data_IF_233778474843
#
_entry.id   IF_233778474843
#
_cell.length_a   1.000
_cell.length_b   1.000
_cell.length_c   1.000
_cell.angle_alpha   90.00
_cell.angle_beta   90.00
_cell.angle_gamma   90.00
#
_symmetry.space_group_name_H-M   'P 1'
#
loop_
_entity.id
_entity.type
_entity.pdbx_description
1 polymer ?
#
# COMPACT_ATOMS: atom_id res chain seq x y z
N UNK A 1 33.73 1.85 7.65
CA UNK A 1 32.73 1.16 6.47
C UNK A 1 32.64 -0.86 7.23
N UNK A 2 33.02 -1.05 7.47
CA UNK A 2 32.31 -2.45 8.24
C UNK A 2 31.35 -2.49 9.27
N UNK A 3 31.18 -1.78 10.45
CA UNK A 3 31.25 -1.58 11.32
C UNK A 3 29.72 -0.83 11.07
N UNK A 4 29.20 -0.05 10.42
CA UNK A 4 28.30 0.32 10.24
C UNK A 4 27.33 -0.65 8.69
N UNK A 5 27.72 -1.25 8.18
CA UNK A 5 27.19 -2.62 7.51
C UNK A 5 26.93 -3.56 8.69
N UNK A 6 27.43 -3.76 9.31
CA UNK A 6 26.82 -5.43 10.88
C UNK A 6 25.28 -4.74 11.40
N UNK A 7 25.24 -3.31 11.48
CA UNK A 7 24.27 -2.34 12.50
C UNK A 7 23.01 -2.41 11.45
N UNK A 8 23.21 -2.41 10.01
CA UNK A 8 22.11 -2.43 9.27
C UNK A 8 20.85 -3.66 8.91
N UNK A 9 21.18 -4.76 9.32
CA UNK A 9 20.93 -5.74 9.08
C UNK A 9 20.66 -6.43 10.20
N UNK A 10 20.30 -5.57 11.28
CA UNK A 10 19.69 -5.93 13.02
C UNK A 10 18.16 -6.42 12.85
N UNK A 11 17.61 -6.97 13.24
CA UNK A 11 16.26 -7.30 13.15
C UNK A 11 15.44 -5.76 14.03
N UNK A 12 16.02 -5.29 14.80
CA UNK A 12 16.11 -4.17 15.56
C UNK A 12 15.98 -2.88 15.28
N UNK A 13 17.17 -2.67 13.63
CA UNK A 13 17.65 -1.85 13.34
C UNK A 13 16.38 -0.98 12.64
N UNK A 14 16.17 1.03 12.77
CA UNK A 14 15.29 1.53 12.60
C UNK A 14 14.76 1.43 10.71
N UNK A 15 15.91 1.20 9.92
CA UNK A 15 15.72 0.88 8.54
C UNK A 15 17.18 0.03 8.37
N UNK A 16 16.45 -0.70 7.27
CA UNK A 16 17.39 -1.62 6.30
C UNK A 16 17.96 -1.46 4.96
N UNK A 17 19.94 -1.90 4.69
CA UNK A 17 20.04 -1.61 3.36
C UNK A 17 18.70 -1.71 2.88
N UNK A 18 18.25 -1.07 1.73
CA UNK A 18 17.46 -1.05 0.70
C UNK A 18 17.76 -2.18 -0.64
N UNK A 19 19.52 -2.42 -0.37
CA UNK A 19 19.42 -3.93 -1.28
C UNK A 19 19.27 -4.86 -0.76
N UNK A 20 19.17 -4.97 0.37
CA UNK A 20 18.98 -5.88 1.32
C UNK A 20 17.49 -6.49 0.95
N UNK A 21 16.48 -5.50 1.52
CA UNK A 21 15.26 -5.19 1.38
C UNK A 21 14.86 -5.58 -0.04
N UNK A 22 15.20 -5.60 -1.06
CA UNK A 22 15.06 -5.65 -2.68
C UNK A 22 15.23 -7.08 -3.06
N UNK A 23 16.78 -7.47 -2.15
CA UNK A 23 16.59 -8.78 -2.34
C UNK A 23 15.68 -10.14 -1.97
N UNK A 24 15.69 -9.84 -0.43
CA UNK A 24 14.27 -10.35 0.28
C UNK A 24 12.81 -10.09 -0.43
N UNK A 25 12.49 -9.36 -1.16
CA UNK A 25 11.19 -8.98 -1.87
C UNK A 25 11.35 -9.98 -2.66
N UNK A 26 12.44 -10.29 -3.63
CA UNK A 26 12.73 -10.60 -5.01
C UNK A 26 12.80 -12.04 -4.95
N UNK A 27 13.27 -12.50 -3.71
CA UNK A 27 12.96 -13.78 -3.34
C UNK A 27 11.72 -13.84 -2.61
N UNK A 28 11.36 -13.47 -1.87
CA UNK A 28 9.60 -13.58 -1.42
C UNK A 28 8.94 -14.01 -2.82
N UNK A 29 9.00 -12.69 -3.57
CA UNK A 29 8.26 -12.80 -4.88
C UNK A 29 8.61 -14.19 -5.75
N UNK A 30 9.83 -14.41 -5.50
CA UNK A 30 9.52 -15.95 -6.71
C UNK A 30 9.24 -17.47 -5.65
N UNK A 31 9.06 -16.85 -4.34
CA UNK A 31 8.45 -18.34 -3.53
C UNK A 31 7.18 -18.23 -3.75
N UNK A 32 6.55 -17.20 -3.61
CA UNK A 32 4.88 -17.45 -3.85
C UNK A 32 4.80 -17.51 -5.12
N UNK A 33 5.47 -17.42 -6.45
CA UNK A 33 5.08 -17.80 -7.86
C UNK A 33 5.41 -18.94 -7.82
N UNK A 34 6.50 -19.91 -7.30
CA UNK A 34 6.62 -20.95 -6.95
C UNK A 34 5.34 -21.84 -6.37
N UNK A 35 5.37 -21.40 -4.96
CA UNK A 35 3.82 -22.12 -3.93
C UNK A 35 2.47 -21.88 -4.84
N UNK A 36 2.29 -20.40 -5.25
CA UNK A 36 1.13 -20.02 -5.03
C UNK A 36 0.32 -19.71 -6.43
N UNK A 37 1.21 -19.63 -7.62
CA UNK A 37 1.59 -19.17 -8.56
C UNK A 37 0.24 -18.23 -8.83
N UNK A 38 0.54 -16.84 -8.17
CA UNK A 38 -0.32 -15.91 -8.45
C UNK A 38 0.54 -14.28 -8.07
N UNK A 39 0.73 -13.33 -8.70
CA UNK A 39 1.36 -12.50 -8.34
C UNK A 39 0.78 -11.55 -7.14
N UNK A 40 1.75 -11.01 -5.97
CA UNK A 40 1.84 -9.78 -5.25
C UNK A 40 0.71 -8.83 -5.46
N UNK A 41 -0.96 -9.12 -5.05
CA UNK A 41 -1.70 -8.08 -5.08
C UNK A 41 -2.34 -7.96 -3.79
N UNK A 42 -2.62 -6.63 -3.06
CA UNK A 42 -3.95 -6.39 -2.22
C UNK A 42 -4.83 -5.53 -2.54
N UNK A 43 -5.12 -5.08 -3.61
CA UNK A 43 -6.15 -4.15 -3.85
C UNK A 43 -7.36 -4.49 -4.49
N UNK A 44 -7.19 -6.23 -4.48
CA UNK A 44 -8.57 -6.89 -4.93
C UNK A 44 -9.41 -7.65 -3.68
N UNK A 45 -8.13 -7.88 -2.60
CA UNK A 45 -8.89 -7.77 -1.40
C UNK A 45 -9.50 -7.30 -0.58
N UNK A 46 -8.80 -5.52 -0.72
CA UNK A 46 -9.84 -4.76 0.28
C UNK A 46 -10.75 -4.48 -0.79
N UNK A 47 -11.14 -5.03 -1.92
CA UNK A 47 -12.48 -4.43 -2.70
C UNK A 47 -13.49 -5.70 -2.23
N UNK A 48 -12.77 -6.82 -2.10
CA UNK A 48 -13.72 -7.92 -1.58
C UNK A 48 -14.07 -7.52 -0.11
N UNK A 49 -13.31 -7.20 0.81
CA UNK A 49 -13.81 -6.25 2.22
C UNK A 49 -14.51 -5.61 2.24
N UNK A 50 -14.21 -4.42 1.06
CA UNK A 50 -15.52 -3.54 0.80
C UNK A 50 -17.68 -4.29 0.23
N UNK A 51 -16.44 -5.08 -0.38
CA UNK A 51 -17.91 -5.98 -0.95
C UNK A 51 -19.03 -6.75 0.59
N UNK A 52 -18.38 -7.38 1.44
CA UNK A 52 -18.67 -7.94 2.54
C UNK A 52 -18.75 -6.79 3.39
N UNK A 53 -18.27 -5.97 3.64
CA UNK A 53 -18.96 -4.55 4.52
C UNK A 53 -20.45 -3.94 3.95
N UNK A 54 -20.23 -3.77 2.07
CA UNK A 54 -21.85 -3.79 1.83
C UNK A 54 -22.71 -4.91 1.88
N UNK A 55 -22.72 -5.71 2.00
CA UNK A 55 -23.02 -7.16 2.13
C UNK A 55 -23.77 -7.36 3.42
N UNK A 56 -22.87 -6.59 4.63
CA UNK A 56 -23.79 -6.74 6.22
C UNK A 56 -24.93 -5.13 6.05
N UNK A 57 -24.75 -4.20 5.19
CA UNK A 57 -25.77 -2.99 5.17
C UNK A 57 -26.74 -3.70 4.10
N UNK A 58 -26.63 -3.84 3.23
CA UNK A 58 -27.98 -4.12 2.01
C UNK A 58 -28.38 -5.72 1.90
N UNK A 59 -27.67 -6.79 2.33
CA UNK A 59 -27.84 -8.49 2.04
C UNK A 59 -26.78 -8.96 1.01
N UNK A 60 -26.59 -10.14 1.36
CA UNK A 60 -25.48 -11.33 0.32
C UNK A 60 -26.06 -10.86 -0.68
N UNK A 61 -27.39 -10.94 -1.20
CA UNK A 61 -27.92 -11.49 -2.47
C UNK A 61 -28.10 -9.52 -3.22
N UNK A 62 -28.14 -8.88 -2.60
CA UNK A 62 -27.85 -7.51 -3.24
C UNK A 62 -26.61 -6.80 -3.78
N UNK A 63 -25.53 -8.01 -2.95
CA UNK A 63 -24.04 -7.43 -3.19
C UNK A 63 -23.80 -8.37 -4.37
N UNK A 64 -24.16 -9.80 -4.30
CA UNK A 64 -23.82 -10.76 -5.74
C UNK A 64 -24.75 -10.30 -7.01
N UNK A 65 -25.36 -9.40 -6.67
CA UNK A 65 -26.14 -8.59 -7.88
C UNK A 65 -25.70 -7.62 -8.78
N UNK A 66 -24.79 -7.14 -7.92
CA UNK A 66 -24.01 -6.70 -8.83
C UNK A 66 -22.89 -7.04 -9.64
N UNK A 67 -22.69 -6.77 -10.66
CA UNK A 67 -21.88 -7.40 -11.48
C UNK A 67 -20.42 -7.12 -11.11
N UNK A 68 -19.80 -6.32 -10.35
CA UNK A 68 -18.63 -5.57 -9.74
C UNK A 68 -18.28 -6.72 -9.11
N UNK A 69 -18.91 -6.62 -7.82
CA UNK A 69 -19.20 -7.66 -6.84
C UNK A 69 -19.37 -9.27 -7.15
N UNK A 70 -19.76 -9.58 -7.70
CA UNK A 70 -19.83 -11.19 -8.57
C UNK A 70 -18.81 -11.56 -9.57
N UNK A 71 -17.97 -10.51 -9.83
CA UNK A 71 -16.79 -10.96 -10.24
C UNK A 71 -15.42 -10.63 -8.81
N UNK A 72 -15.41 -10.14 -7.69
CA UNK A 72 -14.93 -9.91 -6.83
C UNK A 72 -15.94 -10.29 -5.33
N UNK A 73 -16.09 -11.80 -5.96
CA UNK A 73 -16.70 -12.17 -4.39
C UNK A 73 -15.82 -11.94 -3.01
N UNK A 74 -16.19 -12.37 -1.99
CA UNK A 74 -15.32 -12.07 -0.84
C UNK A 74 -15.21 -13.65 -0.50
N UNK A 75 -13.90 -13.93 -0.84
CA UNK A 75 -13.65 -15.54 -0.73
C UNK A 75 -11.82 -15.22 0.28
N UNK A 76 -12.09 -15.86 1.34
CA UNK A 76 -10.83 -16.30 2.00
C UNK A 76 -9.80 -16.73 1.11
N UNK A 77 -8.84 -16.28 0.90
CA UNK A 77 -7.93 -16.82 0.13
C UNK A 77 -6.29 -16.09 0.28
N UNK A 78 -5.39 -16.80 -1.10
CA UNK A 78 -3.79 -16.41 -0.59
C UNK A 78 -3.85 -15.00 -0.44
N UNK A 79 -4.27 -14.13 -1.02
CA UNK A 79 -4.20 -12.48 -0.86
C UNK A 79 -4.70 -11.98 0.61
N UNK A 80 -6.08 -12.88 1.13
CA UNK A 80 -6.32 -12.23 2.41
C UNK A 80 -5.17 -12.34 2.98
N UNK A 81 -4.78 -14.03 2.74
CA UNK A 81 -3.65 -14.36 3.85
C UNK A 81 -2.61 -12.89 3.98
N UNK A 82 -2.08 -12.94 2.61
CA UNK A 82 -0.80 -12.02 2.46
C UNK A 82 -1.46 -10.37 3.27
N UNK A 83 -2.64 -10.02 3.13
CA UNK A 83 -2.82 -8.34 3.35
C UNK A 83 -2.90 -8.83 4.80
N UNK A 84 -3.18 -9.78 5.74
CA UNK A 84 -3.39 -9.90 7.34
C UNK A 84 -1.80 -9.92 7.66
N UNK A 85 -1.14 -11.09 7.15
CA UNK A 85 0.36 -11.02 7.51
C UNK A 85 1.32 -9.74 7.10
N UNK A 86 0.93 -8.73 6.17
CA UNK A 86 1.52 -7.88 5.51
C UNK A 86 1.33 -7.19 6.85
N UNK A 87 0.49 -6.93 7.32
CA UNK A 87 -0.40 -5.45 8.39
C UNK A 87 0.25 -6.21 9.77
N UNK A 88 0.42 -7.44 10.19
CA UNK A 88 1.21 -8.27 11.23
C UNK A 88 2.59 -7.90 10.73
N UNK A 89 3.29 -7.96 10.02
CA UNK A 89 4.80 -7.73 9.78
C UNK A 89 4.99 -6.60 9.86
N UNK A 90 4.43 -5.48 9.08
CA UNK A 90 4.53 -4.23 10.02
C UNK A 90 4.67 -3.38 10.96
N UNK A 91 3.83 -3.86 11.65
CA UNK A 91 3.29 -4.07 13.11
C UNK A 91 4.68 -4.40 14.11
N UNK A 92 4.69 -5.23 14.13
CA UNK A 92 5.98 -6.41 14.30
C UNK A 92 7.52 -6.14 13.87
N UNK A 93 7.70 -5.37 12.49
CA UNK A 93 8.68 -4.49 12.11
C UNK A 93 8.93 -3.15 12.81
N UNK A 94 7.80 -2.34 13.10
CA UNK A 94 7.58 -0.90 13.96
C UNK A 94 8.05 -1.29 15.23
N UNK A 95 7.54 -2.37 15.73
CA UNK A 95 7.62 -2.47 17.60
C UNK A 95 9.23 -2.96 17.47
N UNK A 96 9.88 -3.65 16.91
CA UNK A 96 11.50 -4.37 17.19
C UNK A 96 11.88 -3.46 16.63
N UNK A 97 11.75 -2.44 15.42
CA UNK A 97 12.99 -1.11 15.17
C UNK A 97 12.15 0.02 16.36
N UNK A 98 11.78 -0.02 17.15
CA UNK A 98 11.25 1.18 18.03
C UNK A 98 11.09 2.13 17.13
N UNK A 99 10.21 2.07 16.20
CA UNK A 99 9.68 3.26 15.16
C UNK A 99 8.44 3.93 15.43
N UNK A 100 7.46 2.79 16.23
CA UNK A 100 5.86 2.80 16.51
C UNK A 100 5.74 4.26 16.74
N UNK A 101 5.03 4.75 16.00
CA UNK A 101 4.29 6.01 16.65
C UNK A 101 3.02 6.26 16.36
N UNK A 102 2.00 6.93 17.08
CA UNK A 102 0.99 6.86 17.17
C UNK A 102 0.67 8.42 16.50
N UNK A 103 0.57 8.60 15.28
CA UNK A 103 0.69 10.43 14.40
C UNK A 103 -0.74 10.50 14.17
N UNK A 104 -1.36 11.05 14.25
CA UNK A 104 -2.58 11.81 14.00
C UNK A 104 -2.38 12.32 12.58
N UNK A 105 -1.43 13.73 12.91
CA UNK A 105 -0.94 14.41 11.55
C UNK A 105 0.27 14.48 11.31
N UNK A 106 1.06 13.98 10.65
CA UNK A 106 2.34 14.59 10.30
C UNK A 106 2.91 15.50 10.50
N UNK A 107 3.92 15.64 10.43
CA UNK A 107 5.11 17.18 10.73
C UNK A 107 4.72 17.47 9.62
N UNK A 108 5.11 16.92 8.49
CA UNK A 108 4.79 17.40 6.69
C UNK A 108 3.76 17.88 6.37
N UNK A 109 2.37 17.73 7.24
CA UNK A 109 1.16 18.04 6.81
C UNK A 109 0.89 19.42 8.04
N UNK A 110 1.57 19.51 8.91
CA UNK A 110 1.42 20.39 10.00
C UNK A 110 2.16 21.68 9.55
N UNK A 111 3.23 21.73 8.95
CA UNK A 111 3.76 22.55 8.31
C UNK A 111 3.52 23.35 7.10
N UNK A 112 2.45 22.39 6.02
CA UNK A 112 1.64 23.05 5.05
C UNK A 112 0.37 23.25 5.21
N UNK A 113 -0.61 22.20 6.00
CA UNK A 113 -2.09 22.55 6.06
C UNK A 113 -2.49 22.84 7.57
N UNK A 114 -1.40 22.96 8.92
CA UNK A 114 -1.82 23.82 10.37
C UNK A 114 -2.14 21.80 10.68
N UNK A 115 -2.41 22.24 12.30
CA UNK A 115 -2.40 21.30 13.10
C UNK A 115 -3.98 20.18 13.17
N UNK A 116 -4.82 20.62 11.99
CA UNK A 116 -6.33 20.75 11.94
C UNK A 116 -6.45 18.86 11.91
N UNK A 117 -7.11 18.05 12.66
CA UNK A 117 -6.77 16.46 12.58
C UNK A 117 -7.79 16.17 11.25
N UNK A 118 -9.30 16.91 11.39
CA UNK A 118 -10.56 16.73 10.63
C UNK A 118 -9.70 17.01 8.96
N UNK A 119 -9.23 18.08 8.82
CA UNK A 119 -8.68 18.39 7.21
C UNK A 119 -7.56 17.21 6.97
N UNK A 120 -6.73 16.29 7.79
CA UNK A 120 -5.74 15.72 7.76
C UNK A 120 -6.66 14.59 7.00
N UNK A 121 -7.94 13.83 8.13
CA UNK A 121 -8.55 12.76 8.10
C UNK A 121 -9.52 12.87 6.37
N UNK A 122 -10.05 13.95 6.13
CA UNK A 122 -10.96 14.21 5.26
C UNK A 122 -10.15 13.91 3.60
N UNK A 123 -8.56 14.78 3.80
CA UNK A 123 -7.16 14.60 2.99
C UNK A 123 -7.47 13.19 2.46
N UNK A 124 -6.75 12.42 3.76
CA UNK A 124 -6.54 10.89 3.96
C UNK A 124 -7.68 10.06 3.07
N UNK A 125 -8.45 10.31 3.36
CA UNK A 125 -10.04 9.66 3.12
C UNK A 125 -10.08 9.98 1.33
N UNK A 126 -10.06 10.97 1.27
CA UNK A 126 -10.40 11.42 -0.64
C UNK A 126 -9.06 10.77 -1.05
N UNK A 127 -8.02 10.99 -0.51
CA UNK A 127 -6.73 10.40 -1.25
C UNK A 127 -6.98 8.87 -1.57
N UNK A 128 -7.12 8.27 -0.35
CA UNK A 128 -7.72 6.79 -0.40
C UNK A 128 -8.56 6.46 -1.35
N UNK A 129 -9.62 7.28 -1.30
CA UNK A 129 -10.72 6.78 -2.68
C UNK A 129 -10.06 6.66 -3.97
N UNK A 130 -9.66 8.00 -4.19
CA UNK A 130 -8.66 8.42 -5.54
C UNK A 130 -7.80 6.70 -5.82
N UNK A 131 -7.46 6.55 -4.69
CA UNK A 131 -5.90 5.35 -5.17
C UNK A 131 -6.53 4.36 -5.17
N UNK A 132 -7.80 3.55 -4.17
CA UNK A 132 -8.38 2.37 -4.70
C UNK A 132 -8.71 2.71 -6.03
N UNK A 133 -9.80 3.49 -6.35
CA UNK A 133 -10.41 4.04 -7.72
C UNK A 133 -9.39 3.58 -8.95
N UNK A 134 -8.03 4.63 -8.61
CA UNK A 134 -7.35 4.54 -9.99
C UNK A 134 -6.71 2.84 -9.85
N UNK A 135 -6.40 2.10 -8.40
CA UNK A 135 -5.79 0.46 -8.48
C UNK A 135 -6.94 -0.23 -9.54
N UNK A 136 -7.97 0.35 -9.04
CA UNK A 136 -9.17 -0.78 -9.71
C UNK A 136 -9.26 -0.39 -11.16
N UNK A 137 -8.79 1.07 -11.83
CA UNK A 137 -9.16 1.02 -13.20
C UNK A 137 -8.04 0.57 -13.95
N UNK A 138 -6.53 0.82 -13.24
CA UNK A 138 -5.58 0.30 -13.44
C UNK A 138 -5.25 -1.27 -13.97
N UNK A 139 -6.24 -2.03 -12.78
CA UNK A 139 -6.44 -3.82 -12.80
C UNK A 139 -5.37 -3.90 -11.79
N UNK A 140 -4.35 -2.98 -11.31
CA UNK A 140 -3.42 -3.62 -10.10
C UNK A 140 -3.14 -2.22 -9.35
N UNK A 141 -2.27 -2.50 -8.13
CA UNK A 141 -1.97 -1.26 -7.17
C UNK A 141 -0.21 -1.95 -7.01
N UNK A 142 0.38 -0.79 -6.60
CA UNK A 142 1.71 -0.82 -6.21
C UNK A 142 2.79 -2.28 -6.43
N UNK A 143 1.74 -3.27 -5.50
CA UNK A 143 2.60 -4.11 -5.58
C UNK A 143 2.31 -5.33 -6.40
N UNK A 144 1.42 -5.27 -6.98
CA UNK A 144 1.12 -6.08 -8.65
C UNK A 144 1.35 -5.75 -9.59
N UNK A 145 1.82 -4.13 -9.98
CA UNK A 145 2.23 -3.55 -11.57
C UNK A 145 4.10 -3.53 -11.00
N UNK A 146 3.83 -3.18 -9.83
CA UNK A 146 5.46 -2.11 -9.28
C UNK A 146 6.20 -2.86 -8.82
N UNK A 147 5.38 -4.46 -8.35
CA UNK A 147 6.90 -5.30 -7.78
C UNK A 147 6.62 -6.40 -8.93
N UNK A 148 5.22 -7.25 -9.23
CA UNK A 148 5.25 -8.48 -9.42
C UNK A 148 5.76 -8.04 -11.09
N UNK A 149 4.63 -6.97 -11.52
CA UNK A 149 4.76 -7.02 -12.89
C UNK A 149 5.75 -6.08 -13.66
N UNK A 150 6.77 -5.47 -12.64
CA UNK A 150 8.07 -5.67 -13.33
C UNK A 150 9.32 -6.21 -13.11
N UNK A 151 9.00 -7.15 -12.47
CA UNK A 151 9.59 -8.42 -12.35
C UNK A 151 9.51 -9.21 -13.40
N UNK A 152 8.09 -9.30 -14.12
CA UNK A 152 8.08 -10.04 -15.43
C UNK A 152 7.88 -9.20 -16.50
N UNK A 153 8.70 -8.14 -16.28
CA UNK A 153 9.63 -7.42 -17.76
C UNK A 153 8.13 -6.87 -18.15
N UNK A 154 6.87 -6.96 -17.48
CA UNK A 154 5.23 -6.63 -18.75
C UNK A 154 5.55 -4.98 -18.67
N UNK A 155 4.98 -4.50 -19.58
CA UNK A 155 5.37 -3.48 -20.58
C UNK A 155 4.08 -2.45 -19.84
N UNK A 156 2.77 -2.95 -19.35
CA UNK A 156 2.20 -2.24 -18.63
C UNK A 156 2.35 -1.81 -17.42
N UNK A 157 3.39 -2.55 -16.67
CA UNK A 157 3.14 -2.54 -15.69
C UNK A 157 4.77 -1.38 -15.47
N UNK A 158 5.50 -1.05 -16.53
CA UNK A 158 6.54 0.10 -16.98
C UNK A 158 5.68 1.22 -16.63
N UNK A 159 5.04 1.16 -17.72
CA UNK A 159 4.18 2.31 -18.11
C UNK A 159 3.16 2.73 -16.88
N UNK A 160 2.32 1.75 -16.41
CA UNK A 160 2.02 2.28 -14.90
C UNK A 160 2.93 2.99 -13.87
N UNK A 161 4.37 1.97 -13.70
CA UNK A 161 5.43 2.62 -12.58
C UNK A 161 5.70 4.44 -13.25
N UNK A 162 5.99 4.74 -14.48
CA UNK A 162 6.47 5.81 -14.78
C UNK A 162 5.35 6.75 -14.88
N UNK A 163 3.76 6.50 -14.87
CA UNK A 163 2.94 7.51 -14.59
C UNK A 163 2.75 7.55 -13.31
N UNK A 164 2.58 6.42 -12.53
CA UNK A 164 2.81 6.85 -10.85
C UNK A 164 3.60 7.67 -10.47
N UNK A 165 5.22 7.96 -10.77
CA UNK A 165 6.26 8.38 -10.32
C UNK A 165 5.38 10.35 -10.53
N UNK A 166 5.06 10.10 -11.96
CA UNK A 166 5.19 11.48 -12.50
C UNK A 166 4.00 11.67 -12.20
N UNK A 167 2.91 11.28 -11.85
CA UNK A 167 1.62 12.15 -11.09
C UNK A 167 1.91 12.54 -10.43
N UNK A 168 2.73 11.00 -8.69
CA UNK A 168 2.95 11.57 -7.32
C UNK A 168 3.78 12.50 -7.65
N UNK A 169 5.17 13.14 -8.18
CA UNK A 169 5.80 14.30 -8.30
C UNK A 169 5.23 15.42 -8.31
N UNK A 170 3.88 15.72 -8.83
CA UNK A 170 3.48 16.49 -9.46
C UNK A 170 2.31 16.74 -8.19
N UNK A 171 1.31 15.62 -7.98
CA UNK A 171 1.09 15.88 -6.83
C UNK A 171 1.34 16.72 -5.28
N UNK A 172 2.16 15.65 -5.36
CA UNK A 172 3.12 16.40 -4.12
C UNK A 172 3.82 18.00 -3.75
N UNK A 173 4.53 18.17 -4.99
CA UNK A 173 4.74 19.62 -5.70
C UNK A 173 2.94 20.40 -5.09
N UNK A 174 2.18 20.17 -5.97
CA UNK A 174 1.00 20.47 -6.02
C UNK A 174 0.21 21.16 -4.26
N UNK A 175 0.52 19.69 -3.41
CA UNK A 175 -0.31 19.76 -2.04
C UNK A 175 0.97 20.05 -0.98
N UNK A 176 2.06 19.92 -1.37
CA UNK A 176 3.29 20.84 -0.10
C UNK A 176 3.84 22.02 -0.77
N UNK A 177 3.53 22.73 -1.40
CA UNK A 177 4.09 23.99 -2.20
C UNK A 177 4.53 24.76 -1.15
N UNK A 178 3.64 25.42 -0.67
CA UNK A 178 3.85 26.42 0.26
C UNK A 178 3.85 26.12 1.90
N UNK A 179 4.80 26.34 2.64
CA UNK A 179 4.22 25.94 4.19
C UNK A 179 3.69 27.12 4.71
N UNK A 180 2.37 26.93 5.21
CA UNK A 180 1.69 27.85 6.31
C UNK A 180 2.27 27.76 7.48
N UNK A 181 2.84 28.93 7.25
CA UNK A 181 3.85 29.61 8.68
C UNK A 181 2.34 30.67 9.28
N UNK A 182 1.86 29.48 10.10
CA UNK A 182 0.82 30.11 10.58
C UNK A 182 1.37 29.71 12.22
N UNK A 183 2.08 30.89 12.64
CA UNK A 183 2.16 30.89 14.07
C UNK A 183 0.82 30.45 15.36
#
# INVERSE_FOLDING_TARGET
>A
MASEKSSSLSLRASSWSPYAVGAGIGLLSWLVFLVVNKPLGMSTEISKFSGCATSLMTGWEKMVANPYWAKTTPAFGYSTVFLIFTAIGAGVSALLGGTFRLEKVPALWSAHHGKGTAKRMAAAFVGGMILLYGARLAGGCTSGHGISGTLQLAVSSWIFFAVLFAAGIVTARLLFRNPNTAE
#
